data_IF_085073839954
#
_entry.id   IF_085073839954
#
_cell.length_a   1.000
_cell.length_b   1.000
_cell.length_c   1.000
_cell.angle_alpha   90.00
_cell.angle_beta   90.00
_cell.angle_gamma   90.00
#
_symmetry.space_group_name_H-M   'P 1'
#
loop_
_entity.id
_entity.type
_entity.pdbx_description
1 polymer ?
#
# COMPACT_ATOMS: atom_id res chain seq x y z
N UNK A 1 0.64 58.18 15.03
CA UNK A 1 1.66 57.90 13.69
C UNK A 1 2.90 58.20 13.87
N UNK A 2 3.46 56.87 13.33
CA UNK A 2 5.16 56.68 13.48
C UNK A 2 5.80 55.43 12.94
N UNK A 3 6.11 55.33 11.91
CA UNK A 3 6.57 54.55 10.78
C UNK A 3 7.08 52.73 11.61
N UNK A 4 5.91 51.51 10.92
CA UNK A 4 6.94 50.24 10.98
C UNK A 4 7.43 50.16 9.58
N UNK A 5 8.62 50.03 9.51
CA UNK A 5 9.47 49.90 7.94
C UNK A 5 9.30 48.36 7.81
N UNK A 6 8.47 47.85 6.91
CA UNK A 6 8.46 46.86 6.32
C UNK A 6 10.33 46.49 5.52
N UNK A 7 10.81 45.35 5.90
CA UNK A 7 12.03 44.49 5.20
C UNK A 7 11.17 43.64 4.31
N UNK A 8 11.39 43.98 3.10
CA UNK A 8 11.31 43.11 1.84
C UNK A 8 11.90 42.55 1.45
N UNK A 9 11.41 41.17 1.45
CA UNK A 9 12.20 39.49 1.01
C UNK A 9 12.36 39.75 -0.44
N UNK A 10 13.67 39.51 -0.97
CA UNK A 10 14.01 39.44 -2.44
C UNK A 10 13.11 38.69 -3.32
N UNK A 11 12.01 37.77 -2.99
CA UNK A 11 11.28 37.33 -3.83
C UNK A 11 9.71 37.78 -3.25
N UNK A 12 9.36 38.93 -4.45
CA UNK A 12 7.96 39.82 -5.07
C UNK A 12 6.67 38.89 -4.58
N UNK A 13 6.69 38.19 -3.65
CA UNK A 13 5.16 36.92 -3.79
C UNK A 13 4.58 37.84 -2.47
N UNK A 14 3.39 39.12 -2.56
CA UNK A 14 2.26 39.10 -1.78
C UNK A 14 1.62 37.69 -1.02
N UNK A 15 2.05 37.02 -0.21
CA UNK A 15 1.34 36.34 0.75
C UNK A 15 0.12 36.73 1.64
N UNK A 16 -0.92 36.64 0.86
CA UNK A 16 -1.90 36.99 2.02
C UNK A 16 -1.93 36.42 3.61
N UNK A 17 -1.38 36.93 4.60
CA UNK A 17 -1.57 36.28 5.85
C UNK A 17 -2.54 35.86 6.27
N UNK A 18 -3.52 34.79 5.62
CA UNK A 18 -4.27 33.73 5.90
C UNK A 18 -4.34 33.51 7.58
N UNK A 19 -5.13 34.06 8.37
CA UNK A 19 -5.68 33.20 9.49
C UNK A 19 -6.21 32.04 9.34
N UNK A 20 -5.72 31.16 8.77
CA UNK A 20 -6.09 29.63 9.05
C UNK A 20 -4.73 29.02 9.51
N UNK A 21 -4.97 27.70 10.00
CA UNK A 21 -4.41 26.75 10.51
C UNK A 21 -2.78 26.19 10.19
N UNK A 22 -1.88 27.06 11.00
CA UNK A 22 -0.36 27.12 10.64
C UNK A 22 -0.60 25.00 9.86
N UNK A 23 0.72 24.57 8.70
CA UNK A 23 0.62 23.52 8.83
C UNK A 23 1.09 22.89 9.49
N UNK A 24 0.85 21.51 9.75
CA UNK A 24 0.72 20.63 10.56
C UNK A 24 2.12 19.67 10.12
N UNK A 25 2.96 20.08 9.88
CA UNK A 25 4.61 19.27 9.70
C UNK A 25 4.20 18.11 9.47
N UNK A 26 4.36 17.58 10.93
CA UNK A 26 4.71 15.98 11.43
C UNK A 26 3.65 15.10 10.51
N UNK A 27 2.02 16.03 10.63
CA UNK A 27 1.23 15.12 9.76
C UNK A 27 1.65 15.22 8.21
N UNK A 28 1.67 15.91 7.70
CA UNK A 28 2.36 16.64 5.92
C UNK A 28 3.58 15.59 6.06
N UNK A 29 4.38 15.74 6.81
CA UNK A 29 5.85 14.29 6.62
C UNK A 29 5.28 13.40 6.85
N UNK A 30 4.60 12.55 7.46
CA UNK A 30 4.32 11.06 7.96
C UNK A 30 3.18 10.69 6.76
N UNK A 31 1.97 11.89 5.79
CA UNK A 31 1.60 11.09 4.94
C UNK A 31 2.19 11.70 3.15
N UNK A 32 3.03 12.38 3.53
CA UNK A 32 3.99 12.04 2.48
C UNK A 32 4.82 10.98 1.84
N UNK A 33 5.26 10.55 3.17
CA UNK A 33 5.77 9.57 3.20
C UNK A 33 5.16 7.91 2.91
N UNK A 34 3.81 8.17 2.75
CA UNK A 34 2.85 6.94 2.39
C UNK A 34 2.99 6.46 0.61
N UNK A 35 3.13 5.62 0.39
CA UNK A 35 2.95 5.15 -1.05
C UNK A 35 1.50 4.50 -1.09
N UNK A 36 1.19 5.26 -2.04
CA UNK A 36 0.00 4.37 -2.98
C UNK A 36 -0.19 2.84 -3.31
N UNK A 37 -0.66 2.57 -2.70
CA UNK A 37 -1.31 1.01 -2.96
C UNK A 37 -2.44 0.54 -2.99
N UNK A 38 -2.63 -0.19 -4.51
CA UNK A 38 -3.87 -1.33 -5.26
C UNK A 38 -4.38 -1.80 -3.65
N UNK A 39 -5.47 -1.75 -3.72
CA UNK A 39 -6.81 -2.84 -2.54
C UNK A 39 -7.91 -2.88 -3.14
N UNK A 40 -8.09 -4.11 -3.19
CA UNK A 40 -9.60 -4.78 -3.51
C UNK A 40 -10.77 -4.29 -2.35
N UNK A 41 -9.97 -4.58 -1.00
CA UNK A 41 -11.09 -4.64 0.27
C UNK A 41 -10.23 -3.95 1.18
N UNK A 42 -11.28 -3.41 2.23
CA UNK A 42 -10.33 -2.79 3.40
C UNK A 42 -9.69 -3.39 3.90
N UNK A 43 -9.51 -5.17 4.01
CA UNK A 43 -8.83 -5.79 4.87
C UNK A 43 -7.50 -6.06 3.81
N UNK A 44 -7.43 -5.75 3.02
CA UNK A 44 -5.74 -5.98 2.06
C UNK A 44 -4.16 -5.02 2.75
N UNK A 45 -4.98 -4.40 3.65
CA UNK A 45 -4.12 -3.76 4.51
C UNK A 45 -4.44 -3.40 6.17
N UNK A 46 -3.93 -3.99 6.89
CA UNK A 46 -4.16 -4.26 8.60
C UNK A 46 -2.72 -3.47 9.04
N UNK A 47 -3.49 -2.45 10.22
CA UNK A 47 -3.21 -2.15 11.49
C UNK A 47 -1.89 -0.86 10.56
N UNK A 48 -0.50 -1.56 11.34
CA UNK A 48 0.32 -0.84 11.05
C UNK A 48 0.69 -0.64 9.83
N UNK A 49 0.53 -1.45 8.97
CA UNK A 49 0.68 -1.75 7.51
C UNK A 49 0.28 -0.60 6.98
N UNK A 50 -0.94 0.45 7.21
CA UNK A 50 -1.41 1.66 6.92
C UNK A 50 -0.34 2.92 7.48
N UNK A 51 0.60 2.65 7.96
CA UNK A 51 1.67 3.72 8.26
C UNK A 51 2.60 4.17 7.20
N UNK A 52 2.57 2.91 6.46
CA UNK A 52 3.53 2.89 4.52
C UNK A 52 2.62 3.16 3.93
N UNK A 53 1.32 2.10 3.74
CA UNK A 53 0.43 2.51 2.47
C UNK A 53 -0.61 3.32 2.94
N UNK A 54 -0.62 4.06 1.48
CA UNK A 54 -1.99 4.96 1.21
C UNK A 54 -2.68 4.05 0.31
N UNK A 55 -4.25 3.46 1.10
CA UNK A 55 -4.90 3.08 0.45
C UNK A 55 -6.58 3.32 0.10
N UNK A 56 -7.18 2.81 -0.43
CA UNK A 56 -8.67 2.97 -0.84
C UNK A 56 -9.21 1.87 -1.11
N UNK A 57 -9.85 1.23 -0.68
CA UNK A 57 -10.57 -0.02 -0.63
C UNK A 57 -11.74 -0.38 -1.98
N UNK A 58 -10.83 -1.18 -2.61
CA UNK A 58 -11.33 -1.83 -4.17
C UNK A 58 -11.10 -0.27 -5.52
N UNK A 59 -10.37 0.68 -5.29
CA UNK A 59 -8.87 1.11 -6.11
C UNK A 59 -7.99 0.26 -6.17
N UNK A 60 -8.57 -0.52 -6.83
CA UNK A 60 -7.87 -1.35 -7.63
C UNK A 60 -6.22 -0.99 -8.83
N UNK A 61 -6.15 0.06 -9.33
CA UNK A 61 -5.82 0.80 -10.78
C UNK A 61 -4.85 1.85 -9.89
N UNK A 62 -3.20 1.74 -10.08
CA UNK A 62 -2.40 2.88 -9.67
C UNK A 62 -2.74 4.02 -9.70
N UNK A 63 -3.36 4.17 -10.58
CA UNK A 63 -3.13 5.93 -11.23
C UNK A 63 -4.49 6.27 -10.24
N UNK A 64 -5.22 5.94 -9.75
CA UNK A 64 -6.38 6.12 -9.80
C UNK A 64 -6.24 6.45 -7.98
N UNK A 65 -5.11 5.32 -7.11
CA UNK A 65 -4.77 5.49 -5.69
C UNK A 65 -4.24 6.20 -5.43
N UNK A 66 -3.32 6.63 -6.79
CA UNK A 66 -2.19 8.04 -6.65
C UNK A 66 -3.09 9.60 -6.77
N UNK A 67 -3.93 9.62 -7.90
CA UNK A 67 -5.11 10.97 -7.30
C UNK A 67 -5.77 10.87 -6.82
N UNK A 68 -6.08 10.13 -6.08
CA UNK A 68 -6.92 9.77 -4.53
C UNK A 68 -5.90 10.51 -3.23
N UNK A 69 -4.49 10.49 -3.48
CA UNK A 69 -3.85 10.11 -2.47
C UNK A 69 -3.40 11.57 -2.28
N UNK A 70 -3.35 11.97 -3.69
CA UNK A 70 -3.19 13.44 -3.74
C UNK A 70 -3.74 14.42 -3.52
N UNK A 71 -5.47 14.06 -4.05
CA UNK A 71 -6.50 14.37 -2.98
C UNK A 71 -6.47 15.05 -2.12
N UNK A 72 -6.26 13.86 -1.13
CA UNK A 72 -5.78 13.94 0.79
C UNK A 72 -4.81 14.89 1.10
N UNK A 73 -3.88 14.52 0.65
CA UNK A 73 -2.58 15.36 0.76
C UNK A 73 -3.05 16.70 0.57
N UNK A 74 -3.01 17.23 -0.74
CA UNK A 74 -3.68 18.72 -0.64
C UNK A 74 -4.62 19.29 0.20
N UNK A 75 -5.49 18.44 0.96
CA UNK A 75 -6.30 18.61 2.46
C UNK A 75 -5.73 18.64 3.18
N UNK A 76 -4.73 17.80 3.36
CA UNK A 76 -3.57 18.25 4.69
C UNK A 76 -2.80 19.27 4.55
N UNK A 77 -2.49 19.40 3.17
CA UNK A 77 -1.14 20.47 3.00
C UNK A 77 -1.79 22.07 3.30
N UNK A 78 -2.98 21.77 2.63
CA UNK A 78 -3.96 23.45 2.49
C UNK A 78 -5.41 23.65 2.82
N UNK A 79 -5.44 22.79 3.96
CA UNK A 79 -6.37 22.91 4.50
C UNK A 79 -7.71 22.86 3.77
N UNK A 80 -8.46 22.26 2.63
CA UNK A 80 -9.28 22.32 1.73
C UNK A 80 -10.07 21.35 2.45
N UNK A 81 -11.50 22.10 2.11
CA UNK A 81 -13.13 21.34 2.58
C UNK A 81 -13.21 20.10 1.96
N UNK A 82 -14.42 18.94 2.41
CA UNK A 82 -14.94 17.84 2.32
C UNK A 82 -15.24 17.89 0.67
N UNK A 83 -15.67 19.34 0.30
CA UNK A 83 -16.49 19.79 -0.77
C UNK A 83 -15.40 19.76 -1.76
N UNK A 84 -14.10 20.50 -1.49
CA UNK A 84 -13.46 20.56 -2.74
C UNK A 84 -12.64 18.89 -2.37
N UNK A 85 -12.30 18.02 -1.93
CA UNK A 85 -12.20 16.39 -1.77
C UNK A 85 -12.97 16.02 -2.91
N UNK A 86 -14.27 16.51 -2.70
CA UNK A 86 -15.17 15.91 -3.52
C UNK A 86 -15.72 16.16 -5.10
N UNK A 87 -14.58 17.39 -5.66
CA UNK A 87 -14.67 17.78 -6.44
C UNK A 87 -13.33 16.82 -7.33
N UNK A 88 -12.46 16.40 -6.76
CA UNK A 88 -10.92 16.03 -6.92
C UNK A 88 -11.45 14.19 -7.11
N UNK A 89 -12.09 14.12 -5.69
CA UNK A 89 -12.69 12.48 -6.41
C UNK A 89 -13.60 12.21 -7.37
N UNK A 90 -14.53 13.00 -7.90
CA UNK A 90 -15.30 13.13 -8.76
C UNK A 90 -14.22 12.89 -10.26
N UNK A 91 -13.35 13.32 -10.64
CA UNK A 91 -12.44 14.14 -11.36
C UNK A 91 -11.83 12.77 -11.39
N UNK A 92 -11.19 11.83 -10.81
CA UNK A 92 -10.00 10.64 -10.14
C UNK A 92 -11.27 9.55 -10.98
N UNK A 93 -12.46 9.71 -10.42
CA UNK A 93 -13.45 8.98 -10.41
C UNK A 93 -13.48 8.62 -11.85
N UNK A 94 -14.06 9.77 -12.65
CA UNK A 94 -14.38 9.68 -14.53
C UNK A 94 -12.94 9.14 -14.89
N UNK A 95 -12.03 9.89 -14.34
CA UNK A 95 -11.06 9.47 -15.13
C UNK A 95 -10.29 7.91 -15.22
N UNK A 96 -10.91 7.52 -14.64
CA UNK A 96 -10.54 5.99 -14.24
C UNK A 96 -11.01 5.25 -15.05
N UNK A 97 -12.68 5.55 -14.68
CA UNK A 97 -14.06 4.84 -15.09
C UNK A 97 -14.08 4.02 -13.96
N UNK A 98 -13.67 4.43 -12.41
CA UNK A 98 -14.04 3.67 -11.36
C UNK A 98 -15.12 3.18 -11.20
N UNK A 99 -15.73 2.39 -11.12
CA UNK A 99 -17.14 1.92 -10.40
C UNK A 99 -17.09 1.40 -8.61
N UNK A 100 -17.59 1.74 -7.54
CA UNK A 100 -17.50 1.55 -6.21
C UNK A 100 -18.65 1.55 -5.53
N UNK A 101 -18.61 0.90 -4.79
CA UNK A 101 -19.89 0.49 -3.85
C UNK A 101 -20.11 1.27 -2.90
N UNK A 102 -21.51 1.99 -2.77
CA UNK A 102 -21.92 2.92 -1.34
C UNK A 102 -22.02 4.04 -2.19
N UNK A 103 -22.91 5.30 -1.45
CA UNK A 103 -22.75 6.21 -2.21
C UNK A 103 -22.13 7.07 -2.02
N UNK A 104 -21.78 8.18 -2.69
CA UNK A 104 -20.64 9.04 -3.29
C UNK A 104 -20.49 10.03 -1.63
N UNK A 105 -21.71 10.15 -0.96
CA UNK A 105 -21.57 11.05 0.24
C UNK A 105 -20.99 10.13 1.31
N UNK A 106 -21.39 9.04 1.86
CA UNK A 106 -20.66 7.72 2.72
C UNK A 106 -19.13 7.77 2.59
N UNK A 107 -19.01 7.44 1.20
CA UNK A 107 -17.42 7.47 0.36
C UNK A 107 -16.23 8.38 0.49
N UNK A 108 -17.01 9.33 0.25
CA UNK A 108 -15.86 10.53 0.25
C UNK A 108 -16.05 10.80 1.60
N UNK A 109 -17.05 10.72 2.95
CA UNK A 109 -16.89 11.04 3.69
C UNK A 109 -15.44 9.99 4.42
N UNK A 110 -15.77 8.58 4.73
CA UNK A 110 -15.10 7.79 4.99
C UNK A 110 -13.60 8.08 4.46
N UNK A 111 -13.04 8.23 2.88
CA UNK A 111 -11.92 8.39 2.15
C UNK A 111 -11.38 9.14 3.08
N UNK A 112 -12.05 10.50 2.91
CA UNK A 112 -11.28 11.81 3.67
C UNK A 112 -11.15 12.03 5.00
N UNK A 113 -12.66 11.94 5.49
CA UNK A 113 -11.99 12.00 7.49
C UNK A 113 -11.10 10.56 8.06
N UNK A 114 -11.06 9.51 7.39
CA UNK A 114 -10.07 8.47 7.72
C UNK A 114 -8.79 8.20 7.58
N UNK A 115 -8.49 8.80 6.44
CA UNK A 115 -6.74 9.56 6.26
C UNK A 115 -6.35 10.48 6.86
N UNK A 116 -7.75 11.57 7.08
CA UNK A 116 -6.62 13.02 7.87
C UNK A 116 -6.96 12.78 9.03
N UNK A 117 -7.85 11.85 10.16
CA UNK A 117 -7.63 11.63 10.96
C UNK A 117 -6.69 11.23 11.96
N UNK A 118 -6.40 9.63 11.00
CA UNK A 118 -5.18 9.01 11.11
C UNK A 118 -3.78 9.24 10.99
N UNK A 119 -3.70 9.96 9.57
CA UNK A 119 -2.41 11.01 9.64
C UNK A 119 -1.95 12.12 10.77
N UNK A 120 -2.87 12.69 10.97
CA UNK A 120 -3.28 13.78 12.36
C UNK A 120 -2.23 12.66 13.46
N UNK A 121 -3.47 12.37 13.98
CA UNK A 121 -2.97 11.09 14.88
C UNK A 121 -1.39 10.57 14.52
N UNK A 122 -1.22 10.26 13.72
CA UNK A 122 0.73 9.64 13.57
C UNK A 122 1.27 11.23 14.01
N UNK A 123 0.91 12.08 13.25
CA UNK A 123 1.78 13.41 13.73
C UNK A 123 2.05 14.00 15.18
N UNK A 124 0.79 13.53 15.48
CA UNK A 124 0.53 13.36 17.18
C UNK A 124 1.33 12.43 17.79
N UNK A 125 1.36 11.45 17.09
CA UNK A 125 2.60 10.75 17.88
C UNK A 125 3.56 10.69 18.21
N UNK A 126 4.06 11.17 17.42
CA UNK A 126 5.67 11.78 17.24
C UNK A 126 5.88 12.86 18.06
N UNK A 127 4.97 13.88 18.02
CA UNK A 127 5.33 15.52 18.93
C UNK A 127 4.73 14.86 20.30
N UNK A 128 4.05 13.61 20.93
CA UNK A 128 3.90 13.01 21.98
C UNK A 128 5.16 12.42 22.51
N UNK A 129 6.22 12.32 22.10
CA UNK A 129 7.25 11.42 22.54
C UNK A 129 7.78 12.03 23.70
N UNK A 130 7.68 13.32 23.43
CA UNK A 130 8.52 13.92 24.50
C UNK A 130 7.96 14.62 26.09
N UNK A 131 6.78 13.90 25.97
CA UNK A 131 6.19 13.26 27.13
C UNK A 131 5.88 12.64 27.79
N UNK A 132 6.13 12.23 29.18
CA UNK A 132 6.16 11.45 30.05
C UNK A 132 4.58 10.37 30.04
N UNK A 133 3.52 11.45 30.18
CA UNK A 133 2.20 10.83 30.69
C UNK A 133 1.29 11.36 29.23
N UNK A 134 0.16 10.68 28.90
CA UNK A 134 -0.63 10.73 27.90
C UNK A 134 -2.01 10.40 28.62
N UNK A 135 -2.83 11.49 27.79
CA UNK A 135 -4.51 11.31 28.79
C UNK A 135 -5.36 11.07 27.30
N UNK A 136 -6.26 10.39 27.40
CA UNK A 136 -7.19 10.00 26.18
C UNK A 136 -8.12 11.12 26.54
N UNK A 137 -9.05 11.45 25.19
CA UNK A 137 -9.84 12.32 25.42
C UNK A 137 -11.18 11.68 24.22
N UNK A 138 -12.53 11.23 24.62
CA UNK A 138 -13.49 11.25 24.37
C UNK A 138 -13.89 12.29 23.59
N UNK A 139 -14.26 12.51 21.98
CA UNK A 139 -14.85 13.71 21.66
C UNK A 139 -16.49 13.65 21.59
N UNK A 140 -16.93 14.72 22.36
CA UNK A 140 -18.59 14.94 22.04
C UNK A 140 -18.78 15.01 20.67
N UNK A 141 -18.29 15.25 19.91
CA UNK A 141 -18.21 15.07 18.49
C UNK A 141 -18.79 13.97 18.11
N UNK A 142 -18.41 12.66 18.59
CA UNK A 142 -19.15 11.55 18.42
C UNK A 142 -20.41 10.90 18.66
N UNK A 143 -21.22 11.36 17.51
CA UNK A 143 -22.48 10.78 17.38
C UNK A 143 -23.00 9.46 17.96
N UNK A 144 -22.27 8.60 17.68
CA UNK A 144 -22.29 6.91 18.22
C UNK A 144 -21.24 6.71 18.90
N UNK A 145 -20.94 7.27 20.38
CA UNK A 145 -19.71 6.93 21.35
C UNK A 145 -19.76 5.30 21.81
N UNK A 146 -18.90 4.58 21.73
CA UNK A 146 -19.05 3.41 22.15
C UNK A 146 -18.31 3.69 23.52
N UNK A 147 -19.53 2.35 24.28
CA UNK A 147 -19.43 3.12 25.96
C UNK A 147 -17.79 3.01 26.45
N UNK A 148 -17.04 1.96 25.88
CA UNK A 148 -15.78 1.79 26.22
C UNK A 148 -14.83 3.37 25.79
N UNK A 149 -15.13 4.11 25.21
CA UNK A 149 -14.29 5.51 25.01
C UNK A 149 -14.76 6.19 26.04
N UNK A 150 -16.16 6.49 26.62
CA UNK A 150 -16.22 7.01 27.76
C UNK A 150 -15.88 6.75 28.88
N UNK A 151 -15.83 5.40 28.99
CA UNK A 151 -14.59 4.84 30.33
C UNK A 151 -13.03 5.25 30.32
N UNK A 152 -13.02 5.28 28.76
CA UNK A 152 -11.59 5.58 28.62
C UNK A 152 -11.26 6.94 28.89
N UNK A 153 -12.75 8.18 28.56
CA UNK A 153 -12.34 9.93 28.92
C UNK A 153 -11.34 9.76 29.90
N UNK A 154 -9.96 10.76 29.67
CA UNK A 154 -9.80 11.27 30.52
C UNK A 154 -8.59 10.71 31.32
N UNK A 155 -8.70 8.94 31.08
CA UNK A 155 -7.50 8.04 31.45
C UNK A 155 -6.43 8.76 31.05
N UNK A 156 -5.44 9.00 32.44
CA UNK A 156 -4.25 9.13 32.21
C UNK A 156 -3.03 8.00 31.86
N UNK A 157 -2.37 7.93 31.76
CA UNK A 157 -1.22 6.50 32.18
C UNK A 157 0.23 7.58 31.43
N UNK A 158 0.90 6.41 31.68
CA UNK A 158 2.80 6.74 31.02
C UNK A 158 2.47 6.10 29.77
N UNK A 159 3.22 7.40 29.08
CA UNK A 159 3.77 7.34 27.28
C UNK A 159 3.92 6.00 26.79
N UNK A 160 4.47 4.97 27.56
CA UNK A 160 5.17 3.51 27.18
C UNK A 160 4.18 2.57 27.51
N UNK A 161 3.37 2.74 28.13
CA UNK A 161 1.95 1.89 28.94
C UNK A 161 1.57 0.84 27.71
N UNK A 162 1.33 -0.41 27.90
CA UNK A 162 1.04 -1.16 26.82
C UNK A 162 -0.87 -1.03 26.06
N UNK A 163 -0.95 -0.07 26.92
CA UNK A 163 -2.66 0.41 26.46
C UNK A 163 -2.46 1.24 25.28
N UNK A 164 -1.51 1.81 24.83
CA UNK A 164 -1.27 2.78 23.65
C UNK A 164 -0.89 2.23 22.83
N UNK A 165 -0.47 0.91 22.49
CA UNK A 165 -0.03 0.00 21.20
C UNK A 165 -1.65 -0.24 20.53
N UNK A 166 -2.78 -0.56 21.19
CA UNK A 166 -4.00 -0.75 20.65
C UNK A 166 -5.27 0.15 21.22
N UNK A 167 -5.15 1.46 21.72
CA UNK A 167 -5.79 2.03 22.21
C UNK A 167 -6.02 3.12 21.88
N UNK A 168 -4.70 3.71 21.15
CA UNK A 168 -4.51 5.33 20.75
C UNK A 168 -5.21 5.38 19.52
N UNK A 169 -5.90 6.46 19.09
CA UNK A 169 -7.00 7.50 18.48
C UNK A 169 -6.16 7.58 16.36
N UNK A 170 -6.87 6.99 15.72
CA UNK A 170 -8.93 6.84 15.79
C UNK A 170 -8.90 5.75 16.01
N UNK A 171 -9.75 5.23 16.62
CA UNK A 171 -10.15 3.73 17.63
C UNK A 171 -11.43 3.05 16.23
N UNK A 172 -10.98 3.80 15.51
CA UNK A 172 -12.31 3.10 14.54
C UNK A 172 -12.89 4.31 13.27
N UNK A 173 -13.47 3.56 12.49
CA UNK A 173 -14.29 4.22 11.50
C UNK A 173 -15.22 5.79 11.98
N UNK A 174 -15.13 6.77 11.86
CA UNK A 174 -15.47 8.09 12.81
C UNK A 174 -14.86 8.62 13.42
N UNK A 175 -14.25 7.95 14.47
CA UNK A 175 -13.41 7.96 15.25
C UNK A 175 -12.56 9.52 15.43
N UNK A 176 -13.30 10.47 16.70
CA UNK A 176 -12.99 11.60 16.90
C UNK A 176 -12.06 11.78 18.54
N UNK A 177 -11.93 10.88 18.50
CA UNK A 177 -10.79 10.54 20.13
C UNK A 177 -9.59 11.50 19.78
N UNK A 178 -8.87 11.44 21.03
CA UNK A 178 -7.58 12.43 20.73
C UNK A 178 -7.16 12.11 21.91
N UNK A 179 -5.50 12.48 22.13
CA UNK A 179 -4.55 12.33 23.35
C UNK A 179 -3.90 12.82 23.20
N UNK A 180 -3.42 13.88 24.32
CA UNK A 180 -3.02 14.93 25.00
C UNK A 180 -1.46 14.73 26.03
N UNK A 181 -0.19 15.24 25.35
CA UNK A 181 0.87 15.30 26.82
C UNK A 181 0.73 15.59 27.98
N UNK A 182 1.08 15.56 28.94
CA UNK A 182 1.46 16.22 30.13
C UNK A 182 2.94 15.61 30.82
N UNK A 183 3.19 16.75 31.22
CA UNK A 183 4.41 16.61 32.01
C UNK A 183 4.28 16.67 33.29
N UNK A 184 5.26 16.17 34.18
CA UNK A 184 4.71 15.93 35.59
C UNK A 184 4.33 16.99 36.34
N UNK A 185 4.98 18.56 35.97
CA UNK A 185 4.58 20.05 36.51
C UNK A 185 2.91 19.75 36.09
N UNK A 186 2.59 19.76 34.85
CA UNK A 186 1.12 20.10 34.23
C UNK A 186 0.36 18.94 35.09
N UNK A 187 0.65 17.77 35.33
CA UNK A 187 0.03 16.98 35.98
C UNK A 187 -0.33 17.07 37.36
N UNK A 188 0.53 17.80 38.07
CA UNK A 188 0.64 18.06 39.21
C UNK A 188 -0.51 19.15 39.45
N UNK A 189 -0.26 20.52 38.11
CA UNK A 189 -0.92 21.51 37.96
C UNK A 189 -2.27 21.87 37.89
N UNK A 190 -2.94 20.29 37.60
CA UNK A 190 -4.30 20.68 36.95
C UNK A 190 -4.69 19.35 37.82
N UNK A 191 -4.13 18.45 39.24
CA UNK A 191 -4.38 17.78 40.43
C UNK A 191 -4.99 17.01 39.81
N UNK A 192 -4.32 15.67 38.73
CA UNK A 192 -4.10 14.78 38.09
C UNK A 192 -3.86 13.89 38.50
N UNK A 193 -3.77 12.68 38.32
CA UNK A 193 -3.13 11.42 39.07
C UNK A 193 -2.63 10.50 37.51
N UNK A 194 -1.88 9.68 37.73
CA UNK A 194 -1.99 8.10 36.65
C UNK A 194 -3.08 7.76 37.33
N UNK A 195 -3.68 6.88 36.23
CA UNK A 195 -4.79 6.19 36.22
C UNK A 195 -4.69 4.77 36.51
N UNK A 196 -5.23 3.60 36.68
CA UNK A 196 -5.01 1.93 36.90
C UNK A 196 -5.70 1.98 35.57
N UNK A 197 -4.53 1.28 34.72
CA UNK A 197 -4.72 0.84 33.36
C UNK A 197 -6.35 -0.19 32.99
N UNK A 198 -7.23 0.40 32.07
CA UNK A 198 -8.27 -0.80 32.30
C UNK A 198 -7.40 -2.23 31.73
N UNK A 199 -8.55 -3.55 32.23
CA UNK A 199 -8.36 -4.66 31.45
C UNK A 199 -8.65 -4.76 29.73
N UNK A 200 -7.63 -5.27 28.94
CA UNK A 200 -7.50 -5.75 28.01
C UNK A 200 -8.53 -6.26 27.79
N UNK A 201 -9.57 -6.81 27.19
CA UNK A 201 -10.35 -7.76 26.53
C UNK A 201 -10.36 -8.03 25.53
N UNK A 202 -10.48 -9.39 24.85
CA UNK A 202 -10.37 -9.88 23.24
C UNK A 202 -11.42 -10.00 23.03
N UNK A 203 -11.78 -9.98 21.70
CA UNK A 203 -12.95 -10.51 20.97
C UNK A 203 -12.58 -11.26 19.71
N UNK A 204 -13.19 -12.22 19.60
CA UNK A 204 -12.83 -12.96 18.09
C UNK A 204 -13.80 -12.07 17.04
N UNK A 205 -13.50 -11.93 15.91
CA UNK A 205 -14.30 -11.33 14.80
C UNK A 205 -13.60 -12.13 13.51
N UNK A 206 -14.98 -12.18 12.71
CA UNK A 206 -14.44 -12.75 11.47
C UNK A 206 -14.73 -11.31 10.41
N UNK A 207 -12.98 -11.39 9.39
CA UNK A 207 -12.70 -9.90 8.68
C UNK A 207 -13.14 -10.74 7.30
N UNK A 208 -13.08 -9.79 5.95
CA UNK A 208 -12.22 -10.10 5.25
C UNK A 208 -13.37 -11.13 4.03
N UNK A 209 -14.99 -11.08 4.60
CA UNK A 209 -15.77 -12.36 3.87
C UNK A 209 -16.18 -11.89 2.59
N UNK A 210 -15.99 -10.42 2.45
CA UNK A 210 -16.02 -10.18 1.59
C UNK A 210 -14.91 -10.11 -0.16
N UNK A 211 -13.77 -10.48 0.67
CA UNK A 211 -12.28 -10.39 -0.09
C UNK A 211 -12.12 -11.85 -0.28
N UNK A 212 -10.65 -12.04 -0.88
CA UNK A 212 -9.86 -13.15 -1.38
C UNK A 212 -8.91 -13.71 -0.19
N UNK A 213 -9.86 -13.27 0.80
CA UNK A 213 -8.79 -13.32 2.20
C UNK A 213 -10.03 -13.27 3.49
N UNK A 214 -10.68 -14.22 3.63
CA UNK A 214 -11.48 -14.20 4.97
C UNK A 214 -10.47 -15.00 6.17
N UNK A 215 -10.97 -14.49 7.03
CA UNK A 215 -10.04 -15.25 8.49
C UNK A 215 -10.54 -14.40 9.68
N UNK A 216 -10.81 -15.14 11.16
CA UNK A 216 -10.94 -14.40 12.44
C UNK A 216 -9.76 -14.05 12.80
N UNK A 217 -9.78 -13.00 13.30
CA UNK A 217 -8.94 -11.55 14.06
C UNK A 217 -9.43 -11.84 15.39
N UNK A 218 -8.59 -11.37 16.32
CA UNK A 218 -8.62 -11.12 17.76
C UNK A 218 -8.69 -9.13 17.79
N UNK A 219 -9.47 -8.56 18.35
CA UNK A 219 -9.68 -7.34 18.66
C UNK A 219 -10.04 -6.57 19.93
N UNK A 220 -9.35 -5.81 20.49
CA UNK A 220 -9.98 -5.14 21.78
C UNK A 220 -11.20 -4.76 21.75
N UNK A 221 -11.81 -5.13 22.54
CA UNK A 221 -12.95 -4.57 23.21
C UNK A 221 -13.33 -2.86 22.76
N UNK A 222 -14.28 -2.55 22.34
CA UNK A 222 -14.36 -0.73 21.95
C UNK A 222 -13.57 -0.54 20.90
N UNK A 223 -12.58 -1.56 20.14
CA UNK A 223 -11.69 -0.98 18.91
C UNK A 223 -12.48 -2.06 17.72
N UNK A 224 -12.28 -0.62 16.40
CA UNK A 224 -12.77 -1.75 15.26
C UNK A 224 -11.84 -2.73 14.88
N UNK A 225 -11.72 -3.87 13.93
CA UNK A 225 -11.28 -4.36 13.84
C UNK A 225 -10.33 -3.58 12.43
N UNK A 226 -9.13 -3.99 12.39
CA UNK A 226 -8.01 -2.84 11.35
C UNK A 226 -7.58 -2.07 12.50
N UNK A 227 -8.07 -1.19 13.21
CA UNK A 227 -7.76 0.30 13.98
C UNK A 227 -7.25 -0.06 15.27
N UNK A 228 -6.60 -1.30 15.51
CA UNK A 228 -6.18 -1.71 16.88
C UNK A 228 -4.60 -1.54 17.07
N UNK A 229 -3.90 -0.42 16.60
CA UNK A 229 -2.63 0.28 16.70
C UNK A 229 -2.38 1.33 16.82
N UNK A 230 -1.57 2.20 16.96
CA UNK A 230 -0.81 3.79 17.26
C UNK A 230 -0.46 4.10 15.89
N UNK A 231 -1.34 4.71 14.98
CA UNK A 231 -0.68 5.65 13.73
C UNK A 231 0.48 6.09 13.94
N UNK A 232 1.38 6.28 13.28
CA UNK A 232 2.41 6.77 13.23
C UNK A 232 3.75 5.75 14.11
N UNK A 233 3.43 4.86 15.11
CA UNK A 233 4.26 4.38 15.79
C UNK A 233 5.15 3.21 14.79
N UNK A 234 4.94 2.65 13.71
CA UNK A 234 5.53 1.62 13.42
C UNK A 234 6.69 2.74 12.22
N UNK A 235 6.10 3.82 11.62
CA UNK A 235 6.47 4.44 11.13
C UNK A 235 7.93 5.60 11.69
N UNK A 236 7.51 5.84 12.90
CA UNK A 236 8.41 6.68 13.94
C UNK A 236 9.59 5.85 14.37
N UNK A 237 9.31 4.73 14.74
CA UNK A 237 10.28 3.74 15.00
C UNK A 237 11.41 3.24 13.74
N UNK A 238 10.47 2.76 12.54
CA UNK A 238 11.61 3.25 11.66
C UNK A 238 12.27 3.55 11.11
N UNK A 239 12.40 5.15 11.42
CA UNK A 239 12.89 6.14 11.20
C UNK A 239 14.04 6.62 12.84
N UNK A 240 14.19 5.45 13.75
CA UNK A 240 14.87 5.68 14.68
C UNK A 240 15.87 4.26 14.68
N UNK A 241 15.21 3.00 14.02
CA UNK A 241 16.26 2.30 14.08
C UNK A 241 17.70 2.46 13.37
N UNK A 242 19.05 2.84 14.23
CA UNK A 242 19.91 2.69 13.23
C UNK A 242 20.43 1.84 12.42
N UNK A 243 20.62 2.01 11.34
CA UNK A 243 21.16 1.77 9.57
C UNK A 243 22.06 0.80 10.51
N UNK A 244 21.90 -0.29 9.62
CA UNK A 244 22.93 -1.79 9.53
C UNK A 244 24.49 -1.25 9.30
N UNK A 245 25.54 -1.63 9.91
CA UNK A 245 26.78 -1.28 9.57
C UNK A 245 26.85 -2.43 8.99
N UNK A 246 26.71 -2.11 7.20
CA UNK A 246 27.17 -3.17 6.25
C UNK A 246 26.59 -3.02 4.92
N UNK A 247 26.17 -3.81 4.20
CA UNK A 247 25.09 -4.37 2.77
C UNK A 247 24.20 -4.71 3.63
N UNK A 248 22.97 -3.87 3.52
CA UNK A 248 21.98 -4.80 4.10
C UNK A 248 21.97 -6.17 3.94
N UNK A 249 21.81 -7.40 4.98
CA UNK A 249 21.44 -8.46 4.34
C UNK A 249 20.69 -8.66 3.43
N UNK A 250 21.10 -9.09 1.76
CA UNK A 250 20.37 -9.79 1.34
C UNK A 250 18.79 -10.64 1.80
N UNK A 251 18.02 -10.06 2.18
CA UNK A 251 16.66 -10.74 2.59
C UNK A 251 16.30 -10.28 4.15
N UNK A 252 16.65 -8.60 4.35
CA UNK A 252 15.59 -7.47 4.88
C UNK A 252 14.48 -7.32 4.18
N UNK A 253 13.86 -7.81 3.27
CA UNK A 253 12.73 -8.05 2.26
C UNK A 253 11.45 -7.65 3.24
N UNK A 254 11.39 -6.70 3.76
CA UNK A 254 9.86 -6.23 4.17
C UNK A 254 8.80 -6.12 3.02
N UNK A 255 8.38 -6.86 2.48
CA UNK A 255 7.33 -6.78 1.70
C UNK A 255 6.10 -6.03 2.21
N UNK A 256 4.99 -5.33 2.09
CA UNK A 256 4.37 -4.96 2.76
C UNK A 256 3.00 -4.96 1.85
N UNK A 257 1.98 -5.47 2.37
CA UNK A 257 2.06 -6.43 3.12
C UNK A 257 2.42 -7.85 3.07
N UNK A 258 3.29 -8.72 3.82
CA UNK A 258 3.61 -9.54 3.80
C UNK A 258 2.61 -10.83 3.56
N UNK A 259 1.20 -11.08 3.45
CA UNK A 259 -0.26 -11.45 3.36
C UNK A 259 0.45 -12.91 2.49
N UNK A 260 0.66 -13.77 2.91
CA UNK A 260 0.45 -15.12 1.88
C UNK A 260 -0.80 -15.50 0.99
N UNK A 261 -0.66 -15.59 0.13
CA UNK A 261 -1.93 -16.97 -0.08
C UNK A 261 -2.18 -18.40 0.61
N UNK A 262 -3.54 -18.59 0.27
CA UNK A 262 -3.51 -19.63 1.63
C UNK A 262 -4.38 -20.69 0.88
N UNK A 263 -4.24 -20.87 -0.41
CA UNK A 263 -4.93 -21.69 -1.51
C UNK A 263 -4.26 -21.94 -2.37
N UNK A 264 -4.90 -23.24 -3.13
CA UNK A 264 -3.59 -23.80 -4.32
C UNK A 264 -4.07 -22.40 -5.29
N UNK A 265 -2.87 -22.37 -6.28
CA UNK A 265 -2.77 -21.63 -7.63
C UNK A 265 -4.24 -22.43 -8.72
N UNK A 266 -5.35 -21.96 -9.28
CA UNK A 266 -5.82 -22.16 -10.25
C UNK A 266 -4.94 -23.72 -10.67
N UNK A 267 -5.57 -24.24 -11.90
CA UNK A 267 -4.88 -25.67 -12.32
C UNK A 267 -4.29 -24.92 -13.53
N UNK A 268 -3.10 -25.55 -13.84
CA UNK A 268 -2.46 -25.68 -15.16
C UNK A 268 -2.87 -25.25 -16.70
N UNK A 269 -2.24 -24.30 -17.40
CA UNK A 269 -3.09 -24.57 -18.64
C UNK A 269 -2.45 -24.98 -19.85
N UNK A 270 -2.58 -25.78 -20.67
CA UNK A 270 -1.95 -26.32 -21.69
C UNK A 270 -1.46 -25.13 -22.04
N UNK A 271 0.02 -25.16 -22.60
CA UNK A 271 0.46 -23.93 -23.24
C UNK A 271 1.12 -24.91 -24.67
N UNK A 272 0.81 -23.67 -25.94
CA UNK A 272 0.58 -24.90 -27.27
C UNK A 272 1.83 -24.77 -28.18
N UNK A 273 2.01 -25.82 -28.22
CA UNK A 273 3.45 -26.22 -28.81
C UNK A 273 3.76 -24.82 -30.45
N UNK A 274 2.95 -24.53 -31.07
CA UNK A 274 3.41 -23.60 -31.53
C UNK A 274 3.34 -22.23 -30.98
N UNK A 275 3.62 -22.33 -29.50
CA UNK A 275 3.83 -21.11 -28.98
C UNK A 275 5.37 -21.50 -28.28
N UNK A 276 6.05 -22.29 -28.74
CA UNK A 276 7.12 -22.48 -28.29
C UNK A 276 8.06 -21.99 -29.51
N UNK A 277 9.06 -21.19 -29.15
CA UNK A 277 9.69 -20.01 -30.52
C UNK A 277 10.89 -21.20 -30.58
N UNK A 278 11.22 -21.03 -32.08
CA UNK A 278 12.03 -21.96 -32.06
C UNK A 278 13.68 -21.62 -31.59
N UNK A 279 14.53 -22.01 -31.38
CA UNK A 279 15.58 -21.85 -30.45
C UNK A 279 17.19 -21.28 -31.58
N UNK A 280 18.07 -20.02 -31.51
CA UNK A 280 18.46 -19.75 -32.44
C UNK A 280 18.12 -18.38 -32.82
N UNK A 281 16.74 -18.05 -32.96
CA UNK A 281 16.41 -16.71 -33.10
C UNK A 281 17.06 -15.34 -32.71
N UNK A 282 17.16 -14.42 -33.83
CA UNK A 282 17.80 -12.94 -32.99
C UNK A 282 17.01 -12.71 -31.97
N UNK A 283 17.87 -11.88 -31.00
CA UNK A 283 17.10 -11.06 -29.98
C UNK A 283 15.55 -10.32 -30.20
N UNK A 284 15.97 -9.60 -31.58
CA UNK A 284 14.69 -8.66 -32.06
C UNK A 284 13.25 -9.69 -32.95
N UNK A 285 13.68 -10.78 -33.51
CA UNK A 285 12.49 -11.81 -33.97
C UNK A 285 11.78 -12.77 -32.25
N UNK A 286 12.35 -12.50 -31.26
CA UNK A 286 11.93 -12.84 -29.93
C UNK A 286 10.93 -11.68 -29.46
N UNK A 287 11.60 -10.49 -29.45
CA UNK A 287 10.84 -9.38 -29.17
C UNK A 287 9.87 -9.34 -29.85
N UNK A 288 10.07 -9.39 -31.51
CA UNK A 288 9.05 -8.78 -32.29
C UNK A 288 7.51 -9.92 -31.99
N UNK A 289 7.62 -11.51 -31.73
CA UNK A 289 6.82 -12.33 -31.77
C UNK A 289 6.48 -11.73 -29.69
N UNK A 290 6.92 -11.42 -29.13
CA UNK A 290 5.95 -11.20 -28.03
C UNK A 290 5.21 -9.88 -27.86
N UNK A 291 5.72 -8.90 -28.98
CA UNK A 291 4.90 -7.25 -28.73
C UNK A 291 4.28 -7.84 -29.81
N UNK A 292 3.95 -8.98 -30.38
CA UNK A 292 2.88 -8.99 -31.21
C UNK A 292 1.97 -9.35 -30.57
N UNK A 293 1.76 -10.55 -29.88
CA UNK A 293 0.32 -10.69 -28.79
C UNK A 293 -0.13 -9.43 -28.49
N UNK A 294 0.66 -8.49 -28.12
CA UNK A 294 -0.14 -7.27 -27.47
C UNK A 294 -0.25 -6.36 -29.07
N UNK A 295 -0.48 -6.47 -29.91
CA UNK A 295 -0.50 -5.25 -31.25
C UNK A 295 0.32 -4.31 -31.14
N UNK A 296 1.73 -4.62 -30.11
CA UNK A 296 3.10 -3.48 -30.24
C UNK A 296 3.91 -4.39 -31.32
N UNK A 297 4.83 -2.80 -31.66
CA UNK A 297 5.91 -3.64 -32.48
C UNK A 297 7.17 -2.89 -32.27
N UNK A 298 8.20 -2.53 -32.79
CA UNK A 298 9.62 -1.87 -32.87
C UNK A 298 8.72 -0.52 -32.72
N UNK A 299 9.05 0.84 -31.73
CA UNK A 299 9.02 2.10 -32.36
C UNK A 299 7.70 2.37 -31.98
N UNK A 300 6.31 1.05 -31.94
CA UNK A 300 4.61 1.62 -31.85
C UNK A 300 4.37 0.70 -30.26
N UNK A 301 4.64 1.25 -29.44
CA UNK A 301 4.12 0.75 -27.94
C UNK A 301 2.66 0.90 -27.77
N UNK A 302 1.96 -0.29 -27.24
CA UNK A 302 0.54 -0.21 -26.94
C UNK A 302 0.16 0.06 -25.75
N UNK A 303 -0.71 0.34 -25.07
CA UNK A 303 -1.74 0.40 -23.96
C UNK A 303 -1.66 -0.83 -23.92
N UNK A 304 -1.56 -1.96 -22.85
CA UNK A 304 -2.57 -3.01 -22.78
C UNK A 304 -3.38 -2.92 -21.49
N UNK A 305 -4.43 -3.10 -21.72
CA UNK A 305 -5.53 -2.95 -20.15
C UNK A 305 -4.98 -4.58 -19.33
N UNK A 306 -4.60 -4.87 -18.30
CA UNK A 306 -5.39 -5.91 -17.58
C UNK A 306 -6.44 -6.67 -17.15
N UNK A 307 -6.57 -7.92 -17.00
CA UNK A 307 -7.87 -8.12 -15.92
C UNK A 307 -8.49 -7.61 -15.28
N UNK A 308 -7.37 -7.28 -14.47
CA UNK A 308 -7.87 -5.91 -13.06
C UNK A 308 -8.58 -4.42 -13.50
N UNK A 309 -7.89 -4.16 -15.29
CA UNK A 309 -8.20 -2.86 -15.82
C UNK A 309 -7.07 -1.66 -15.36
N UNK A 310 -5.90 -2.30 -14.36
CA UNK A 310 -4.52 -1.33 -14.83
C UNK A 310 -3.63 -1.56 -16.54
N UNK A 311 -3.34 0.11 -16.39
CA UNK A 311 -2.75 0.34 -17.85
C UNK A 311 -0.99 -0.26 -17.92
N UNK A 312 -1.16 -1.11 -19.02
CA UNK A 312 0.78 -1.34 -19.29
C UNK A 312 0.57 -0.52 -20.56
N UNK A 313 2.00 -0.09 -20.20
CA UNK A 313 3.03 0.12 -21.54
C UNK A 313 3.56 -0.88 -22.52
N UNK A 314 3.17 -1.78 -23.34
CA UNK A 314 4.15 -2.67 -23.83
C UNK A 314 4.59 -2.01 -25.36
N UNK A 315 6.27 -2.75 -24.72
CA UNK A 315 7.01 -1.97 -25.61
C UNK A 315 8.37 -2.49 -25.73
N UNK A 316 9.19 -2.65 -26.67
CA UNK A 316 10.76 -3.46 -26.52
C UNK A 316 11.39 -3.12 -25.90
N UNK A 317 10.84 -1.85 -24.82
CA UNK A 317 11.64 -1.21 -23.74
C UNK A 317 11.91 -2.20 -22.35
N UNK A 318 10.63 -2.93 -22.65
CA UNK A 318 10.27 -4.45 -21.68
C UNK A 318 11.60 -5.63 -21.98
N UNK A 319 12.52 -5.32 -22.58
CA UNK A 319 13.49 -6.26 -23.14
C UNK A 319 14.89 -5.35 -22.99
N UNK A 320 15.14 -4.31 -22.99
CA UNK A 320 16.60 -3.66 -22.67
C UNK A 320 17.21 -3.68 -21.59
N UNK A 321 18.31 -3.37 -21.34
CA UNK A 321 18.81 -3.64 -20.26
C UNK A 321 19.37 -1.61 -19.71
N UNK A 322 20.60 -1.87 -18.68
CA UNK A 322 20.27 -0.31 -18.56
C UNK A 322 21.20 0.42 -19.44
N UNK A 323 22.11 -0.29 -20.21
CA UNK A 323 23.17 0.22 -21.55
C UNK A 323 22.15 0.29 -22.90
N UNK A 324 20.54 0.43 -22.84
CA UNK A 324 20.12 0.25 -23.97
C UNK A 324 19.91 -1.12 -24.43
N UNK A 325 20.66 -2.42 -24.87
CA UNK A 325 20.97 -3.50 -25.53
C UNK A 325 19.65 -4.20 -24.95
N UNK A 326 19.40 -4.89 -26.28
CA UNK A 326 18.59 -6.19 -25.91
C UNK A 326 18.61 -7.73 -25.38
N UNK A 327 17.91 -7.67 -24.40
CA UNK A 327 18.57 -8.91 -22.99
C UNK A 327 17.49 -10.09 -22.93
N UNK A 328 17.06 -10.65 -24.16
CA UNK A 328 16.45 -11.67 -24.19
C UNK A 328 16.91 -13.16 -24.18
N UNK A 329 17.69 -13.54 -25.16
CA UNK A 329 18.84 -14.68 -24.55
C UNK A 329 19.66 -15.29 -23.70
N UNK A 330 18.94 -15.15 -22.63
CA UNK A 330 20.13 -15.57 -21.03
C UNK A 330 19.31 -16.69 -20.72
N UNK A 331 20.05 -17.24 -20.42
CA UNK A 331 19.85 -18.86 -19.70
C UNK A 331 18.76 -20.11 -19.99
N UNK A 332 18.91 -20.14 -21.62
CA UNK A 332 18.04 -20.55 -22.42
C UNK A 332 16.00 -20.34 -22.77
N UNK A 333 15.73 -19.16 -21.88
CA UNK A 333 14.48 -19.09 -21.56
C UNK A 333 13.89 -18.44 -23.07
N UNK A 334 14.54 -17.79 -23.89
CA UNK A 334 14.24 -17.47 -25.50
C UNK A 334 13.28 -18.39 -25.78
N UNK A 335 12.84 -19.24 -25.98
CA UNK A 335 11.73 -19.96 -26.98
C UNK A 335 10.54 -19.84 -25.88
N UNK A 336 10.19 -19.63 -25.03
CA UNK A 336 9.01 -19.15 -24.17
C UNK A 336 8.66 -17.84 -23.83
N UNK A 337 9.21 -17.04 -24.25
CA UNK A 337 9.03 -15.51 -23.80
C UNK A 337 7.27 -15.29 -24.11
N UNK A 338 6.68 -15.78 -25.08
CA UNK A 338 5.74 -16.06 -25.20
C UNK A 338 4.61 -16.44 -23.64
N UNK A 339 5.02 -17.59 -23.47
CA UNK A 339 4.95 -17.42 -21.69
C UNK A 339 4.36 -16.42 -20.93
N UNK A 340 5.15 -15.09 -21.04
CA UNK A 340 5.78 -13.91 -20.31
C UNK A 340 4.53 -13.40 -20.50
N UNK A 341 4.39 -13.17 -22.36
CA UNK A 341 3.05 -12.32 -22.50
C UNK A 341 1.61 -13.10 -22.16
N UNK A 342 1.19 -14.34 -21.91
CA UNK A 342 0.54 -15.47 -21.72
C UNK A 342 -0.05 -14.73 -20.22
N UNK A 343 1.19 -14.54 -19.00
CA UNK A 343 1.13 -14.22 -18.18
C UNK A 343 0.38 -12.72 -17.90
N UNK A 344 0.58 -11.93 -18.86
CA UNK A 344 0.04 -10.61 -18.50
C UNK A 344 -1.06 -10.93 -19.09
N UNK A 345 -1.16 -11.57 -20.03
CA UNK A 345 -2.47 -11.23 -20.93
C UNK A 345 -3.59 -12.07 -20.21
N UNK A 346 -3.19 -13.18 -19.85
CA UNK A 346 -4.07 -13.95 -19.04
C UNK A 346 -3.74 -15.06 -17.72
N UNK A 347 -3.23 -13.80 -16.97
CA UNK A 347 -2.70 -14.24 -15.50
C UNK A 347 -3.62 -15.46 -15.43
N UNK A 348 -3.03 -16.27 -14.09
CA UNK A 348 -3.63 -16.88 -12.83
C UNK A 348 -3.65 -16.42 -11.67
N UNK A 349 -3.08 -15.20 -11.66
CA UNK A 349 -3.55 -14.28 -10.55
C UNK A 349 -2.38 -13.00 -10.81
N UNK A 350 -3.08 -11.81 -10.09
CA UNK A 350 -2.22 -10.63 -9.83
C UNK A 350 -1.99 -10.18 -8.43
N UNK A 351 -1.17 -9.84 -8.39
CA UNK A 351 -0.26 -9.40 -6.64
C UNK A 351 0.26 -7.95 -6.81
N UNK A 352 -0.14 -7.40 -5.47
CA UNK A 352 0.32 -6.19 -5.19
C UNK A 352 1.15 -5.95 -3.70
N UNK A 353 2.41 -5.51 -3.68
CA UNK A 353 2.98 -5.06 -2.77
C UNK A 353 3.86 -4.00 -2.66
N UNK A 354 4.48 -3.51 -1.11
CA UNK A 354 5.51 -2.75 -1.19
C UNK A 354 6.79 -3.84 -1.03
N UNK A 355 8.05 -3.33 -1.58
CA UNK A 355 9.34 -4.15 -1.61
C UNK A 355 10.20 -2.97 -1.23
N UNK A 356 11.47 -3.13 -0.97
CA UNK A 356 12.78 -2.46 -0.66
C UNK A 356 13.53 -2.12 -1.91
N UNK A 357 13.35 -1.57 -2.71
CA UNK A 357 14.38 -1.27 -3.85
C UNK A 357 15.87 -0.69 -3.73
N UNK A 358 16.43 -1.75 -3.07
CA UNK A 358 17.92 -1.71 -2.73
C UNK A 358 19.02 -0.94 -3.37
N UNK A 359 18.96 -0.71 -4.94
CA UNK A 359 19.94 0.21 -5.95
C UNK A 359 19.19 1.53 -5.37
N UNK A 360 18.14 1.74 -5.25
CA UNK A 360 17.43 2.70 -5.38
C UNK A 360 17.41 3.28 -3.95
N UNK A 361 17.63 2.58 -2.82
CA UNK A 361 17.63 3.30 -1.58
C UNK A 361 15.85 3.59 -0.78
N UNK A 362 14.75 3.39 -1.58
CA UNK A 362 13.83 3.79 -1.26
C UNK A 362 12.78 2.20 -1.20
N UNK A 363 11.09 2.23 -0.67
CA UNK A 363 10.31 1.80 -0.99
C UNK A 363 9.14 1.75 -1.77
N UNK A 364 9.10 0.46 -2.93
CA UNK A 364 8.67 0.69 -4.51
C UNK A 364 7.45 -0.33 -4.26
N UNK A 365 6.45 0.00 -4.57
CA UNK A 365 5.01 -0.58 -5.30
C UNK A 365 5.52 -1.65 -5.94
N UNK A 366 5.10 -3.33 -6.94
CA UNK A 366 5.59 -4.23 -7.32
C UNK A 366 3.57 -4.48 -7.64
N UNK A 367 3.65 -4.64 -8.95
CA UNK A 367 2.67 -5.74 -9.45
C UNK A 367 3.21 -7.43 -9.74
N UNK A 368 2.89 -7.93 -9.44
CA UNK A 368 3.19 -9.39 -10.28
C UNK A 368 2.03 -10.34 -11.08
N UNK A 369 2.10 -10.52 -11.96
CA UNK A 369 1.43 -11.70 -12.57
C UNK A 369 2.27 -12.86 -12.54
N UNK A 370 1.21 -13.38 -12.22
CA UNK A 370 1.37 -14.98 -11.79
C UNK A 370 1.06 -16.16 -12.96
N UNK A 371 1.42 -16.82 -13.52
CA UNK A 371 0.93 -17.88 -14.47
C UNK A 371 1.32 -19.47 -14.51
N UNK A 372 0.99 -20.18 -14.64
CA UNK A 372 1.11 -21.90 -14.42
C UNK A 372 0.80 -22.56 -16.01
N UNK A 373 1.59 -22.99 -15.93
CA UNK A 373 1.40 -24.08 -17.96
C UNK A 373 1.42 -25.49 -17.81
N UNK A 374 1.11 -26.31 -18.48
CA UNK A 374 1.41 -27.67 -18.76
C UNK A 374 2.10 -27.69 -20.11
N UNK A 375 3.37 -27.72 -20.16
CA UNK A 375 3.95 -27.69 -21.48
C UNK A 375 3.95 -28.85 -22.32
N UNK A 376 3.64 -29.27 -23.81
CA UNK A 376 3.35 -30.02 -24.71
C UNK A 376 4.58 -31.32 -24.29
N UNK A 377 5.92 -30.73 -24.13
CA UNK A 377 6.94 -31.56 -24.09
C UNK A 377 7.03 -32.92 -22.86
N UNK A 378 6.07 -32.79 -21.91
CA UNK A 378 5.73 -33.84 -21.07
C UNK A 378 6.69 -32.77 -19.73
N UNK A 379 7.45 -31.73 -19.94
CA UNK A 379 7.55 -31.30 -18.60
C UNK A 379 6.47 -30.03 -17.81
N UNK A 380 6.20 -31.21 -16.81
CA UNK A 380 4.43 -31.20 -16.13
C UNK A 380 4.15 -29.93 -15.59
N UNK A 381 5.35 -28.75 -15.60
CA UNK A 381 4.56 -27.44 -15.35
C UNK A 381 5.77 -26.70 -15.59
N UNK A 382 5.67 -25.45 -16.56
CA UNK A 382 6.17 -24.38 -16.98
C UNK A 382 5.48 -23.33 -16.33
N UNK A 383 6.36 -22.22 -15.45
CA UNK A 383 5.53 -21.42 -14.63
C UNK A 383 6.14 -19.86 -15.11
N UNK A 384 5.26 -19.01 -15.26
CA UNK A 384 5.79 -17.15 -15.48
C UNK A 384 5.15 -16.39 -14.85
N UNK A 385 6.27 -15.63 -14.63
CA UNK A 385 5.83 -14.58 -13.41
C UNK A 385 6.47 -12.85 -14.26
N UNK A 386 5.66 -12.24 -14.22
CA UNK A 386 5.99 -10.64 -15.21
C UNK A 386 5.77 -9.85 -13.86
N UNK A 387 6.81 -8.80 -13.41
CA UNK A 387 6.77 -7.93 -12.23
C UNK A 387 6.68 -6.68 -12.98
N UNK A 388 6.34 -5.75 -12.22
CA UNK A 388 5.93 -4.49 -13.03
C UNK A 388 6.19 -3.35 -11.71
N UNK A 389 7.07 -2.24 -11.86
CA UNK A 389 6.60 -0.87 -10.96
C UNK A 389 7.13 0.40 -11.41
N UNK A 390 7.09 1.09 -10.81
CA UNK A 390 7.55 3.07 -11.33
C UNK A 390 8.94 2.93 -11.65
N UNK A 391 9.85 1.68 -10.79
CA UNK A 391 11.86 1.57 -11.11
C UNK A 391 11.34 0.54 -12.66
N UNK A 392 10.69 0.07 -13.24
CA UNK A 392 10.88 -0.77 -13.88
C UNK A 392 10.55 -1.78 -13.70
N UNK A 393 10.62 -3.27 -14.90
CA UNK A 393 10.16 -4.18 -15.31
C UNK A 393 11.12 -5.27 -14.40
N UNK A 394 11.00 -6.70 -14.31
CA UNK A 394 11.10 -8.00 -14.30
C UNK A 394 10.64 -9.09 -14.87
N UNK A 395 10.96 -10.36 -15.54
CA UNK A 395 10.33 -11.44 -16.22
C UNK A 395 11.19 -12.52 -15.60
N UNK A 396 10.38 -13.52 -15.18
CA UNK A 396 11.09 -14.83 -14.90
C UNK A 396 10.22 -15.89 -15.32
N UNK A 397 10.77 -16.68 -16.26
CA UNK A 397 9.75 -18.06 -16.84
C UNK A 397 10.81 -18.91 -16.17
N UNK A 398 10.17 -20.23 -14.85
CA UNK A 398 10.92 -20.82 -14.63
C UNK A 398 9.75 -22.41 -14.54
N UNK A 399 11.38 -23.37 -15.32
CA UNK A 399 10.39 -24.90 -15.38
C UNK A 399 10.85 -25.64 -14.05
N UNK A 400 9.66 -26.58 -13.91
CA UNK A 400 10.44 -28.15 -12.83
C UNK A 400 11.30 -28.67 -13.28
N UNK A 401 12.15 -28.46 -14.31
CA UNK A 401 13.27 -29.05 -14.84
C UNK A 401 14.23 -28.19 -14.34
N UNK A 402 14.22 -27.01 -13.86
CA UNK A 402 14.87 -26.11 -13.33
C UNK A 402 15.64 -25.91 -11.73
N UNK A 403 14.65 -27.03 -11.12
CA UNK A 403 14.58 -27.06 -10.04
C UNK A 403 14.87 -28.56 -9.35
N UNK A 404 15.11 -28.47 -8.66
CA UNK A 404 15.70 -30.18 -7.72
C UNK A 404 14.74 -30.68 -7.51
N UNK A 405 13.87 -30.06 -7.33
CA UNK A 405 12.01 -31.22 -7.18
C UNK A 405 11.08 -30.43 -7.41
N UNK A 406 9.59 -30.62 -7.48
CA UNK A 406 8.91 -30.12 -7.48
C UNK A 406 7.94 -29.36 -5.98
N UNK A 407 8.73 -29.65 -4.73
CA UNK A 407 8.75 -29.09 -3.82
C UNK A 407 9.43 -27.69 -4.10
N UNK A 408 10.36 -27.73 -4.18
CA UNK A 408 11.20 -26.43 -4.85
C UNK A 408 10.70 -25.60 -5.74
N UNK A 409 10.23 -26.06 -6.45
CA UNK A 409 9.14 -25.10 -7.51
C UNK A 409 8.26 -24.41 -6.74
N UNK A 410 7.28 -25.05 -5.88
CA UNK A 410 6.30 -25.12 -5.19
C UNK A 410 6.39 -23.97 -4.22
N UNK A 411 7.49 -24.32 -3.48
CA UNK A 411 8.42 -23.04 -2.82
C UNK A 411 8.75 -21.78 -3.58
N UNK A 412 9.11 -22.05 -4.48
CA UNK A 412 9.37 -20.47 -5.11
C UNK A 412 7.69 -19.97 -5.08
N UNK A 413 7.11 -20.58 -6.25
CA UNK A 413 5.83 -20.27 -6.61
C UNK A 413 5.11 -19.62 -5.41
N UNK A 414 5.12 -20.17 -4.14
CA UNK A 414 4.36 -19.93 -3.08
C UNK A 414 5.01 -18.78 -2.95
N UNK A 415 6.18 -18.44 -2.61
CA UNK A 415 6.94 -17.32 -2.41
C UNK A 415 7.02 -16.14 -3.09
N UNK A 416 6.05 -16.28 -4.25
CA UNK A 416 5.94 -15.14 -4.98
C UNK A 416 4.49 -14.57 -5.16
N UNK A 417 3.34 -15.46 -4.16
CA UNK A 417 2.51 -15.20 -4.04
C UNK A 417 1.72 -14.92 -2.50
N UNK A 418 2.45 -13.42 -2.75
CA UNK A 418 2.44 -12.55 -1.24
C UNK A 418 2.18 -10.92 -1.43
N UNK A 419 1.55 -10.31 -0.76
CA UNK A 419 0.79 -9.50 -0.96
C UNK A 419 -0.74 -8.96 -0.87
N UNK A 420 -0.88 -8.24 -1.07
CA UNK A 420 -2.67 -7.72 -1.84
C UNK A 420 -2.78 -8.14 -3.24
N UNK A 421 -3.97 -9.80 -3.16
CA UNK A 421 -4.00 -10.43 -4.29
C UNK A 421 -5.40 -9.68 -5.27
N UNK A 422 -4.69 -9.36 -5.87
CA UNK A 422 -6.06 -8.06 -6.85
C UNK A 422 -6.66 -9.36 -8.30
N UNK A 423 -6.60 -10.01 -8.20
CA UNK A 423 -7.50 -10.95 -9.35
C UNK A 423 -6.71 -12.77 -9.14
N UNK A 424 -7.78 -13.54 -9.18
CA UNK A 424 -7.29 -14.84 -9.32
C UNK A 424 -8.79 -15.15 -10.47
N UNK A 425 -8.25 -15.95 -11.27
CA UNK A 425 -8.84 -16.68 -11.94
C UNK A 425 -9.70 -17.73 -11.69
N UNK A 426 -10.92 -17.79 -12.35
CA UNK A 426 -12.11 -18.85 -11.79
C UNK A 426 -12.71 -18.18 -10.26
N UNK A 427 -12.29 -17.05 -9.81
CA UNK A 427 -12.85 -16.64 -8.90
C UNK A 427 -13.82 -15.38 -8.64
#
# INVERSE_FOLDING_TARGET
MADVKYKVNANGRKGALGYGSLPFDAQIAFFRNKLALPTRTWTDIWQANHDHAFVVAGANKMALVEDLQAAVQKAIAQGTTLTEFRKDFDAAVKAHGWSYNGSRGWRTQVIYHTNLRSSYNAGRFEQLQKFPYWQYHHSIASQNARPQHLVWDKLVLPANHAFWLTHYPPNGWGCNCSVTGLSDVRLKARGLSVSEAPVIKLRQVEVGKNGLNPRAVEVPEGISPGFAYAPGRSAWMHSHVPTPLGKPPHGFDKMIPATSARDLLPEPRVFAEDKILAKGLSDDEYVAAFLSEFGAAEGAPVVFYDVAGEALVISSALFRNIKGKLKVTKRGREPYVLMLAEAIRNPDEIWTNMEWNHALGKAMVRRRYVARFEIADGSRDGFAVFEYGRDGWAGVTTYARDFSSLDELDAEVEGMRRGVRLYKRGL
#
